data_IF_100234610762
#
_entry.id   IF_100234610762
#
_cell.length_a   1.000
_cell.length_b   1.000
_cell.length_c   1.000
_cell.angle_alpha   90.00
_cell.angle_beta   90.00
_cell.angle_gamma   90.00
#
_symmetry.space_group_name_H-M   'P 1'
#
loop_
_entity.id
_entity.type
_entity.pdbx_description
1 polymer ?
#
# COMPACT_ATOMS: atom_id res chain seq x y z
N UNK A 1 5.84 3.22 11.16
CA UNK A 1 5.57 1.64 10.56
C UNK A 1 6.78 1.17 9.71
N UNK A 2 6.30 1.95 8.32
CA UNK A 2 6.47 0.93 6.99
C UNK A 2 8.03 2.14 6.69
N UNK A 3 8.88 2.89 7.37
CA UNK A 3 9.48 3.87 7.36
C UNK A 3 9.58 4.49 6.06
N UNK A 4 10.76 4.19 5.11
CA UNK A 4 10.58 4.45 3.93
C UNK A 4 10.35 3.41 2.84
N UNK A 5 8.84 3.81 2.04
CA UNK A 5 8.60 3.09 1.60
C UNK A 5 9.25 3.24 0.04
N UNK A 6 9.67 2.09 -0.12
CA UNK A 6 10.23 1.64 -1.70
C UNK A 6 9.41 2.32 -2.63
N UNK A 7 10.86 3.17 -3.77
CA UNK A 7 9.82 4.28 -4.51
C UNK A 7 8.72 3.57 -5.80
N UNK A 8 9.20 2.41 -5.88
CA UNK A 8 8.47 1.58 -6.73
C UNK A 8 6.97 1.07 -6.13
N UNK A 9 7.01 0.94 -5.05
CA UNK A 9 5.44 0.96 -4.07
C UNK A 9 4.94 2.41 -4.04
N UNK A 10 5.46 3.61 -3.78
CA UNK A 10 4.87 4.67 -4.05
C UNK A 10 4.35 5.11 -5.50
N UNK A 11 5.26 4.53 -6.12
CA UNK A 11 4.28 4.73 -7.57
C UNK A 11 3.52 4.39 -7.49
N UNK A 12 3.35 2.91 -7.49
CA UNK A 12 2.07 1.93 -7.70
C UNK A 12 1.20 2.77 -7.04
N UNK A 13 0.94 3.31 -5.51
CA UNK A 13 -0.29 3.18 -4.53
C UNK A 13 -0.64 4.87 -5.53
N UNK A 14 0.53 5.76 -5.97
CA UNK A 14 0.67 7.02 -6.64
C UNK A 14 -0.39 6.95 -8.17
N UNK A 15 -0.46 5.44 -8.39
CA UNK A 15 -1.58 5.37 -10.12
C UNK A 15 -2.81 4.49 -9.26
N UNK A 16 -2.89 4.22 -8.45
CA UNK A 16 -3.94 3.98 -7.79
C UNK A 16 -5.36 4.96 -8.20
N UNK A 17 -6.55 4.04 -8.49
CA UNK A 17 -7.64 5.08 -8.08
C UNK A 17 -7.98 5.13 -6.69
N UNK A 18 -8.90 6.42 -6.62
CA UNK A 18 -9.07 6.81 -5.67
C UNK A 18 -9.92 5.57 -4.33
N UNK A 19 -11.17 5.27 -5.09
CA UNK A 19 -12.19 3.65 -4.90
C UNK A 19 -10.40 3.23 -3.42
N UNK A 20 -9.28 2.13 -4.54
CA UNK A 20 -8.52 1.68 -3.88
C UNK A 20 -7.37 2.26 -3.03
N UNK A 21 -7.12 3.63 -2.90
CA UNK A 21 -7.05 4.32 -1.86
C UNK A 21 -7.56 4.18 -0.54
N UNK A 22 -9.23 4.11 -0.97
CA UNK A 22 -9.75 4.55 0.57
C UNK A 22 -9.63 2.95 1.52
N UNK A 23 -9.58 1.82 0.31
CA UNK A 23 -9.73 -0.01 0.83
C UNK A 23 -8.19 0.46 1.19
N UNK A 24 -7.06 0.72 0.68
CA UNK A 24 -5.39 0.67 1.07
C UNK A 24 -5.47 1.65 2.59
N UNK A 25 -6.51 2.73 2.45
CA UNK A 25 -6.67 3.02 3.91
C UNK A 25 -6.75 2.22 4.75
N UNK A 26 -8.19 1.81 4.82
CA UNK A 26 -8.31 0.97 6.01
C UNK A 26 -7.61 -0.43 5.86
N UNK A 27 -7.09 -0.81 5.03
CA UNK A 27 -6.35 -2.64 5.44
C UNK A 27 -4.64 -2.00 5.43
N UNK A 28 -4.12 -0.63 5.62
CA UNK A 28 -3.28 -0.33 6.17
C UNK A 28 -3.01 -0.06 7.69
N UNK A 29 -4.57 -0.13 8.52
CA UNK A 29 -4.48 -0.16 9.76
C UNK A 29 -3.87 -1.83 10.34
N UNK A 30 -4.15 -2.55 9.63
CA UNK A 30 -4.01 -4.29 9.40
C UNK A 30 -2.61 -4.39 9.32
N UNK A 31 -1.87 -3.73 8.40
CA UNK A 31 -0.96 -4.22 7.72
C UNK A 31 0.32 -3.91 9.32
N UNK A 32 1.22 -5.02 9.25
CA UNK A 32 2.27 -5.24 10.10
C UNK A 32 3.55 -4.95 9.63
N UNK A 33 3.92 -4.83 7.86
CA UNK A 33 5.19 -5.50 7.38
C UNK A 33 4.91 -4.92 5.86
N UNK A 34 6.09 -4.32 5.41
CA UNK A 34 6.00 -3.97 3.56
C UNK A 34 5.18 -5.19 2.95
N UNK A 35 5.56 -6.53 3.24
CA UNK A 35 5.36 -7.32 2.70
C UNK A 35 3.58 -7.39 2.51
N UNK A 36 2.85 -7.56 3.87
CA UNK A 36 1.14 -7.10 3.50
C UNK A 36 1.39 -6.24 2.29
N UNK A 37 2.06 -4.75 2.12
CA UNK A 37 1.38 -3.67 1.84
C UNK A 37 1.74 -4.19 0.04
N UNK A 38 2.77 -5.18 -0.02
CA UNK A 38 3.60 -5.26 -1.29
C UNK A 38 2.13 -6.46 -1.77
N UNK A 39 2.03 -7.21 -1.37
CA UNK A 39 1.03 -8.40 -1.23
C UNK A 39 -0.44 -7.76 -1.94
N UNK A 40 -0.51 -6.66 -1.30
CA UNK A 40 -2.13 -5.70 -1.47
C UNK A 40 -2.19 -4.98 -2.76
N UNK A 41 -1.28 -4.65 -3.16
CA UNK A 41 -0.90 -3.72 -4.33
C UNK A 41 -0.91 -5.01 -5.58
N UNK A 42 -0.29 -6.04 -5.59
CA UNK A 42 0.11 -7.10 -6.59
C UNK A 42 -0.53 -8.32 -5.77
N UNK A 43 -1.79 -8.46 -5.64
CA UNK A 43 -2.46 -9.69 -5.67
C UNK A 43 -2.08 -10.88 -6.49
#
# INVERSE_FOLDING_TARGET
>A
RFGEIPQNLEETIRQLPVERLEDLGLALLDFDTLTDLDNWLHP
#
